data_IF_678302194197
#
_entry.id   IF_678302194197
#
_cell.length_a   1.000
_cell.length_b   1.000
_cell.length_c   1.000
_cell.angle_alpha   90.00
_cell.angle_beta   90.00
_cell.angle_gamma   90.00
#
_symmetry.space_group_name_H-M   'P 1'
#
loop_
_entity.id
_entity.type
_entity.pdbx_description
1 polymer ?
#
# COMPACT_ATOMS: atom_id res chain seq x y z
N UNK A 1 20.29 -13.37 -3.09
CA UNK A 1 19.82 -12.73 -2.66
C UNK A 1 18.48 -12.47 -3.66
N UNK A 2 16.98 -13.15 -3.58
CA UNK A 2 16.03 -13.28 -4.56
C UNK A 2 15.63 -11.52 -5.24
N UNK A 3 15.42 -11.88 -6.78
CA UNK A 3 15.44 -10.54 -7.58
C UNK A 3 14.34 -9.97 -7.03
N UNK A 4 13.57 -10.29 -6.11
CA UNK A 4 12.41 -9.39 -5.31
C UNK A 4 12.74 -8.43 -4.34
N UNK A 5 13.66 -9.13 -3.53
CA UNK A 5 14.43 -7.95 -2.95
C UNK A 5 15.01 -7.07 -3.57
N UNK A 6 15.59 -7.08 -4.86
CA UNK A 6 16.32 -5.98 -5.52
C UNK A 6 15.29 -5.13 -5.65
N UNK A 7 14.37 -5.68 -6.51
CA UNK A 7 13.03 -4.73 -7.32
C UNK A 7 12.43 -3.91 -5.65
N UNK A 8 12.32 -4.06 -4.85
CA UNK A 8 11.64 -3.36 -3.60
C UNK A 8 12.72 -2.51 -3.05
N UNK A 9 14.17 -2.73 -2.82
CA UNK A 9 15.10 -1.88 -2.41
C UNK A 9 15.25 -0.66 -3.84
N UNK A 10 15.60 -1.27 -4.88
CA UNK A 10 14.90 -0.05 -6.02
C UNK A 10 14.24 0.92 -5.64
N UNK A 11 12.80 0.12 -5.57
CA UNK A 11 11.61 1.12 -5.51
C UNK A 11 12.01 2.11 -4.19
N UNK A 12 12.54 1.62 -2.87
CA UNK A 12 12.41 1.78 -1.74
C UNK A 12 13.38 3.15 -2.03
N UNK A 13 14.34 2.93 -2.40
CA UNK A 13 15.75 3.94 -3.23
C UNK A 13 15.17 5.08 -3.67
N UNK A 14 14.46 4.89 -4.92
CA UNK A 14 13.85 5.52 -5.90
C UNK A 14 13.26 6.78 -5.05
N UNK A 15 11.91 6.44 -4.77
CA UNK A 15 11.07 7.23 -3.51
C UNK A 15 11.86 8.06 -2.40
N UNK A 16 12.96 7.35 -1.97
CA UNK A 16 13.55 8.20 -0.98
C UNK A 16 14.48 8.96 -1.71
N UNK A 17 14.97 8.84 -2.64
CA UNK A 17 16.21 9.85 -3.66
C UNK A 17 14.52 11.24 -4.04
N UNK A 18 13.47 10.93 -4.41
CA UNK A 18 12.55 11.85 -4.66
C UNK A 18 11.88 12.71 -3.70
N UNK A 19 11.89 12.15 -2.38
CA UNK A 19 11.59 12.88 -0.68
C UNK A 19 13.23 13.72 -0.80
N UNK A 20 14.18 12.73 -0.93
CA UNK A 20 15.10 14.00 -0.27
C UNK A 20 15.55 15.24 -1.46
N UNK A 21 15.27 15.26 -2.72
CA UNK A 21 14.80 16.26 -3.83
C UNK A 21 13.69 17.04 -3.49
N UNK A 22 12.96 16.52 -2.80
CA UNK A 22 11.40 17.57 -2.74
C UNK A 22 11.74 18.29 -0.69
N UNK A 23 12.49 17.54 0.03
CA UNK A 23 12.97 18.16 0.81
C UNK A 23 14.08 18.98 0.58
N UNK A 24 14.68 19.38 -0.11
CA UNK A 24 15.58 20.05 -0.32
C UNK A 24 15.47 21.29 -0.99
N UNK A 25 14.42 21.01 -1.94
CA UNK A 25 13.64 22.05 -2.43
C UNK A 25 12.66 22.97 -1.72
N UNK A 26 12.12 22.48 -0.62
CA UNK A 26 11.30 23.15 0.00
C UNK A 26 11.98 23.53 1.46
N UNK A 27 12.99 23.04 1.89
CA UNK A 27 13.24 23.30 3.22
C UNK A 27 14.94 23.68 3.18
N UNK A 28 15.56 23.24 2.30
CA UNK A 28 17.32 23.91 1.89
C UNK A 28 18.09 22.26 2.21
N UNK A 29 19.08 22.99 1.87
CA UNK A 29 20.21 21.53 2.27
C UNK A 29 20.49 21.28 3.51
N UNK A 30 20.52 22.54 4.33
CA UNK A 30 20.94 22.15 6.24
C UNK A 30 20.15 21.43 6.73
N UNK A 31 19.13 21.32 5.97
CA UNK A 31 18.02 20.37 6.75
C UNK A 31 17.88 18.87 5.80
N UNK A 32 18.21 18.92 4.26
CA UNK A 32 18.34 17.38 4.36
C UNK A 32 19.52 16.67 4.78
N UNK A 33 20.70 17.80 4.82
CA UNK A 33 21.91 17.53 5.65
C UNK A 33 21.78 16.81 7.13
N UNK A 34 20.79 17.22 7.84
CA UNK A 34 20.58 17.16 9.34
C UNK A 34 19.61 15.73 8.80
N UNK A 35 19.03 15.73 7.89
CA UNK A 35 18.42 14.57 8.32
C UNK A 35 18.64 13.25 7.50
N UNK A 36 19.99 13.25 7.07
CA UNK A 36 20.86 12.32 6.30
C UNK A 36 21.80 12.31 7.41
N UNK A 37 21.99 12.71 7.92
CA UNK A 37 23.19 12.37 9.44
C UNK A 37 22.50 11.65 10.34
N UNK A 38 21.25 11.97 11.16
CA UNK A 38 20.70 11.49 12.19
C UNK A 38 19.94 9.87 11.46
N UNK A 39 19.81 9.89 9.99
CA UNK A 39 19.45 8.37 9.41
C UNK A 39 20.41 7.46 9.00
N UNK A 40 21.57 8.30 8.95
CA UNK A 40 23.13 7.30 9.23
C UNK A 40 23.65 7.09 10.42
N UNK A 41 22.84 8.11 11.41
CA UNK A 41 23.53 7.63 12.78
C UNK A 41 22.66 6.21 13.37
N UNK A 42 21.25 6.81 13.34
CA UNK A 42 20.25 5.87 13.34
C UNK A 42 20.85 4.01 12.92
N UNK A 43 21.53 4.38 11.48
CA UNK A 43 21.33 2.89 11.41
C UNK A 43 22.86 1.75 11.42
N UNK A 44 23.46 3.10 12.04
CA UNK A 44 25.03 2.95 12.78
C UNK A 44 24.75 2.20 14.07
N UNK A 45 23.95 3.10 14.58
CA UNK A 45 23.71 2.30 16.19
C UNK A 45 22.68 1.33 16.00
N UNK A 46 21.68 0.98 15.51
CA UNK A 46 21.12 -0.09 14.77
C UNK A 46 22.18 -1.22 14.70
N UNK A 47 22.95 -1.33 14.04
CA UNK A 47 24.04 -1.69 14.08
C UNK A 47 24.81 -2.56 15.19
N UNK A 48 24.78 -1.82 16.45
CA UNK A 48 25.82 -2.15 17.48
C UNK A 48 26.43 -1.19 18.00
N UNK A 49 26.84 0.10 16.92
CA UNK A 49 27.72 1.09 17.33
C UNK A 49 27.09 1.96 17.90
N UNK A 50 27.73 2.08 19.60
CA UNK A 50 27.62 2.59 21.11
C UNK A 50 28.12 4.00 20.40
N UNK A 51 29.14 4.60 20.07
CA UNK A 51 28.79 5.94 19.60
C UNK A 51 28.32 6.92 18.79
N UNK A 52 27.81 5.88 17.76
CA UNK A 52 26.53 6.39 16.56
C UNK A 52 25.75 7.04 17.25
N UNK A 53 25.22 5.79 18.32
CA UNK A 53 24.17 5.90 19.51
C UNK A 53 24.60 6.69 20.55
N UNK A 54 25.28 7.71 20.98
CA UNK A 54 25.37 8.78 21.70
C UNK A 54 25.37 9.92 20.83
N UNK A 55 26.33 9.83 19.39
CA UNK A 55 26.35 11.12 18.88
C UNK A 55 24.63 11.41 18.34
N UNK A 56 23.96 9.91 18.12
CA UNK A 56 22.91 10.22 17.32
C UNK A 56 21.49 11.18 18.56
N UNK A 57 21.82 11.07 19.95
CA UNK A 57 21.37 11.45 21.12
C UNK A 57 21.46 12.87 21.19
N UNK A 58 22.87 13.13 21.19
CA UNK A 58 23.49 14.26 21.07
C UNK A 58 22.78 15.47 20.24
N UNK A 59 22.77 14.77 18.84
CA UNK A 59 22.05 15.06 17.59
C UNK A 59 20.72 15.80 18.11
N UNK A 60 19.96 14.86 18.34
CA UNK A 60 18.11 15.00 18.42
C UNK A 60 18.56 15.83 19.51
N UNK A 61 18.95 16.12 21.04
CA UNK A 61 18.54 16.58 22.01
C UNK A 61 18.78 18.47 21.17
N UNK A 62 19.98 18.42 20.16
CA UNK A 62 20.29 19.94 19.76
C UNK A 62 19.51 20.25 18.63
N UNK A 63 18.55 19.70 18.38
CA UNK A 63 17.78 20.08 17.61
C UNK A 63 16.92 21.55 17.70
N UNK A 64 17.10 22.60 17.32
CA UNK A 64 16.49 23.60 17.30
C UNK A 64 15.05 23.39 17.17
N UNK A 65 13.61 23.98 17.73
CA UNK A 65 12.42 23.79 17.96
C UNK A 65 11.79 24.25 16.26
N UNK A 66 12.45 25.04 15.10
CA UNK A 66 12.06 24.75 14.16
C UNK A 66 12.11 23.82 13.15
N UNK A 67 13.46 23.28 13.63
CA UNK A 67 13.84 21.85 12.45
C UNK A 67 13.11 20.52 12.90
N UNK A 68 12.78 20.52 14.54
CA UNK A 68 11.92 19.40 14.55
C UNK A 68 11.16 19.30 13.87
N UNK A 69 10.16 19.36 13.35
CA UNK A 69 9.02 19.46 12.68
C UNK A 69 9.09 18.82 11.34
N UNK A 70 9.98 20.04 10.42
CA UNK A 70 10.69 19.33 8.97
C UNK A 70 11.53 18.14 9.36
N UNK A 71 11.91 17.54 10.30
CA UNK A 71 12.82 16.18 10.48
C UNK A 71 11.97 15.15 11.05
N UNK A 72 11.02 15.38 11.63
CA UNK A 72 10.48 14.28 12.23
C UNK A 72 8.80 14.27 11.08
N UNK A 73 8.79 15.14 10.19
CA UNK A 73 8.11 15.07 8.88
C UNK A 73 8.76 14.37 7.90
N UNK A 74 9.80 14.71 7.78
CA UNK A 74 10.57 13.50 7.03
C UNK A 74 10.38 12.11 7.33
N UNK A 75 10.68 11.62 8.32
CA UNK A 75 10.80 10.30 8.51
C UNK A 75 9.26 9.35 8.42
N UNK A 76 8.57 10.25 8.60
CA UNK A 76 6.79 9.89 8.61
C UNK A 76 6.86 9.69 7.17
N UNK A 77 6.87 10.42 6.52
CA UNK A 77 6.70 10.56 4.63
C UNK A 77 7.69 9.39 4.34
N UNK A 78 9.10 9.63 4.99
CA UNK A 78 9.61 7.93 4.15
C UNK A 78 9.18 6.81 4.61
N UNK A 79 8.73 6.45 5.78
CA UNK A 79 8.22 5.25 6.85
C UNK A 79 6.66 5.06 5.81
N UNK A 80 6.08 6.16 5.38
CA UNK A 80 5.22 5.87 4.53
C UNK A 80 4.95 5.44 3.27
N UNK A 81 6.05 5.92 2.36
CA UNK A 81 6.55 5.75 1.14
C UNK A 81 7.55 4.12 0.92
N UNK A 82 7.61 3.68 2.19
CA UNK A 82 8.64 2.62 2.28
C UNK A 82 7.36 1.09 2.64
N UNK A 83 6.15 1.73 3.28
CA UNK A 83 5.15 0.88 3.80
C UNK A 83 4.17 0.75 2.21
N UNK A 84 4.07 2.00 0.95
CA UNK A 84 3.45 1.42 -0.14
C UNK A 84 4.41 0.58 -0.73
N UNK A 85 5.80 0.75 -1.17
CA UNK A 85 6.70 -0.05 -2.06
C UNK A 85 6.63 -1.57 -1.60
N UNK A 86 5.87 -1.73 -0.09
CA UNK A 86 6.16 -3.00 0.45
C UNK A 86 4.94 -3.24 0.44
N UNK A 87 3.88 -2.64 0.23
CA UNK A 87 2.38 -3.28 -0.09
C UNK A 87 2.57 -3.40 -1.66
N UNK A 88 3.29 -2.79 -2.01
CA UNK A 88 2.97 -3.19 -3.81
C UNK A 88 3.47 -4.37 -3.89
N UNK A 89 5.09 -4.54 -3.15
CA UNK A 89 5.51 -5.99 -3.55
C UNK A 89 4.75 -6.59 -3.28
N UNK A 90 4.31 -7.24 -1.98
CA UNK A 90 3.33 -8.01 -1.37
C UNK A 90 2.25 -8.27 -2.37
N UNK A 91 1.21 -7.35 -3.32
CA UNK A 91 0.63 -7.59 -4.02
C UNK A 91 0.53 -8.16 -5.52
N UNK A 92 2.43 -7.33 -5.78
CA UNK A 92 2.65 -8.04 -6.77
C UNK A 92 2.78 -9.51 -6.91
N UNK A 93 3.53 -9.90 -5.99
CA UNK A 93 4.04 -11.24 -5.35
C UNK A 93 3.13 -12.02 -5.45
N UNK A 94 1.87 -11.33 -4.76
CA UNK A 94 0.18 -12.37 -4.46
C UNK A 94 0.09 -12.88 -5.85
N UNK A 95 0.09 -11.73 -6.95
CA UNK A 95 -0.46 -12.02 -8.33
C UNK A 95 0.39 -12.78 -8.32
N UNK A 96 1.58 -12.98 -9.04
CA UNK A 96 2.54 -13.46 -9.80
C UNK A 96 2.31 -15.11 -8.68
N UNK A 97 2.20 -15.32 -7.70
CA UNK A 97 1.83 -16.51 -6.66
C UNK A 97 0.54 -17.39 -7.23
N UNK A 98 -0.66 -16.50 -7.81
CA UNK A 98 -2.07 -16.67 -7.79
C UNK A 98 -1.98 -17.04 -9.21
N UNK A 99 -0.97 -16.78 -10.33
CA UNK A 99 -1.53 -17.28 -11.30
C UNK A 99 -0.41 -18.51 -11.45
N UNK A 100 0.46 -18.87 -10.45
CA UNK A 100 1.70 -20.28 -10.62
C UNK A 100 0.95 -21.00 -9.68
N UNK A 101 0.51 -20.84 -8.24
CA UNK A 101 0.13 -21.65 -7.76
C UNK A 101 -1.47 -21.85 -7.04
N UNK A 102 -1.21 -23.27 -6.44
CA UNK A 102 -2.87 -23.99 -6.33
C UNK A 102 -3.97 -23.01 -5.08
N UNK A 103 -4.01 -21.62 -4.96
CA UNK A 103 -4.62 -20.93 -4.07
C UNK A 103 -5.67 -20.34 -5.07
N UNK A 104 -6.00 -20.38 -6.66
CA UNK A 104 -6.40 -19.75 -7.72
C UNK A 104 -7.90 -20.17 -7.68
N UNK A 105 -9.19 -19.48 -7.81
CA UNK A 105 -10.19 -19.85 -7.98
C UNK A 105 -10.06 -21.27 -9.32
N UNK A 106 -9.36 -20.94 -10.31
CA UNK A 106 -9.06 -22.14 -11.26
C UNK A 106 -8.70 -23.43 -10.63
N UNK A 107 -7.68 -23.25 -10.43
CA UNK A 107 -6.90 -24.29 -9.22
C UNK A 107 -7.70 -25.21 -8.00
N UNK A 108 -8.74 -24.08 -7.16
CA UNK A 108 -9.87 -24.31 -6.41
C UNK A 108 -10.32 -25.69 -6.90
N UNK A 109 -11.11 -25.05 -8.29
CA UNK A 109 -12.19 -25.70 -9.18
C UNK A 109 -11.48 -26.82 -9.81
N UNK A 110 -10.28 -26.98 -10.26
CA UNK A 110 -9.65 -28.10 -10.51
C UNK A 110 -9.78 -29.45 -10.12
N UNK A 111 -9.38 -29.21 -8.06
CA UNK A 111 -9.15 -29.89 -7.17
C UNK A 111 -10.10 -30.68 -7.24
N UNK A 112 -11.35 -29.82 -6.87
CA UNK A 112 -12.79 -30.31 -6.86
C UNK A 112 -13.09 -31.30 -8.03
N UNK A 113 -12.63 -31.11 -9.18
CA UNK A 113 -13.48 -32.21 -10.18
C UNK A 113 -12.10 -33.22 -10.14
N UNK A 114 -11.28 -32.87 -9.31
CA UNK A 114 -9.91 -34.00 -9.34
C UNK A 114 -10.48 -35.22 -8.18
N UNK A 115 -11.59 -34.46 -6.92
CA UNK A 115 -11.56 -35.26 -5.87
C UNK A 115 -12.95 -35.44 -6.24
N UNK A 116 -13.63 -35.97 -7.36
CA UNK A 116 -15.02 -36.06 -7.83
C UNK A 116 -16.27 -35.63 -6.56
N UNK A 117 -15.58 -34.65 -6.52
CA UNK A 117 -16.80 -33.20 -5.46
C UNK A 117 -18.19 -33.02 -6.06
N UNK A 118 -19.22 -33.25 -4.68
CA UNK A 118 -20.16 -33.72 -5.72
C UNK A 118 -20.71 -32.24 -6.00
N UNK A 119 -21.45 -32.09 -7.05
CA UNK A 119 -21.92 -30.72 -7.55
C UNK A 119 -23.26 -30.23 -7.09
N UNK A 120 -23.58 -30.99 -6.07
CA UNK A 120 -25.12 -30.06 -5.24
C UNK A 120 -24.15 -29.86 -3.89
N UNK A 121 -23.14 -30.66 -3.58
CA UNK A 121 -22.53 -30.19 -2.32
C UNK A 121 -21.67 -28.98 -2.36
N UNK A 122 -21.15 -28.42 -3.79
CA UNK A 122 -20.57 -27.74 -4.07
C UNK A 122 -21.62 -26.49 -3.88
N UNK A 123 -22.54 -26.82 -4.84
CA UNK A 123 -23.54 -25.80 -4.56
C UNK A 123 -23.88 -24.79 -3.87
N UNK A 124 -24.71 -26.04 -2.59
CA UNK A 124 -25.17 -25.80 -1.41
C UNK A 124 -24.37 -24.94 -0.49
N UNK A 125 -22.98 -25.86 -0.55
CA UNK A 125 -21.82 -24.49 0.42
C UNK A 125 -21.53 -23.15 -0.61
N UNK A 126 -21.53 -22.94 -1.28
CA UNK A 126 -21.56 -21.65 -2.33
C UNK A 126 -22.89 -20.67 -1.33
N UNK A 127 -23.73 -21.29 -1.55
CA UNK A 127 -25.26 -20.74 -1.83
C UNK A 127 -25.68 -20.48 0.19
N UNK A 128 -24.84 -21.06 0.36
CA UNK A 128 -25.16 -20.77 2.09
C UNK A 128 -23.55 -20.07 2.24
N UNK A 129 -22.64 -19.82 2.01
CA UNK A 129 -21.21 -19.01 2.32
C UNK A 129 -21.76 -17.01 2.54
N UNK A 130 -21.41 -17.17 3.24
CA UNK A 130 -21.35 -15.93 3.97
C UNK A 130 -19.97 -15.32 4.32
N UNK A 131 -19.68 -14.61 3.65
CA UNK A 131 -18.20 -13.38 4.17
C UNK A 131 -18.70 -12.44 4.71
N UNK A 132 -18.37 -12.33 6.18
CA UNK A 132 -18.10 -10.58 6.45
C UNK A 132 -16.92 -10.21 6.64
N UNK A 133 -16.87 -9.13 6.56
CA UNK A 133 -15.97 -8.19 6.25
C UNK A 133 -15.88 -7.08 7.27
N UNK A 134 -14.78 -7.01 8.56
CA UNK A 134 -14.88 -6.53 9.31
C UNK A 134 -13.74 -5.23 9.49
N UNK A 135 -14.43 -4.33 9.43
CA UNK A 135 -13.49 -3.07 8.81
C UNK A 135 -13.21 -2.57 10.44
N UNK A 136 -11.86 -2.87 11.17
CA UNK A 136 -11.69 -1.66 12.39
C UNK A 136 -11.24 -0.58 11.71
N UNK A 137 -11.59 0.49 12.43
CA UNK A 137 -11.09 2.10 12.03
C UNK A 137 -10.21 2.05 13.37
N UNK A 138 -9.18 2.44 13.67
CA UNK A 138 -8.37 3.11 14.45
C UNK A 138 -8.28 4.43 14.45
N UNK A 139 -8.86 5.77 15.22
CA UNK A 139 -9.26 6.86 15.32
C UNK A 139 -7.88 7.76 15.41
N UNK A 140 -6.90 7.07 15.41
CA UNK A 140 -5.75 7.31 15.70
C UNK A 140 -5.10 7.86 13.65
N UNK A 141 -5.72 6.86 12.90
CA UNK A 141 -4.99 6.62 11.48
C UNK A 141 -5.70 7.33 10.67
N UNK A 142 -6.69 8.00 10.88
CA UNK A 142 -7.95 8.73 9.72
C UNK A 142 -7.08 9.42 8.87
N UNK A 143 -6.13 9.03 7.75
CA UNK A 143 -5.22 9.46 7.16
C UNK A 143 -6.24 10.91 6.52
N UNK A 144 -5.79 12.02 5.92
CA UNK A 144 -6.42 12.50 4.67
C UNK A 144 -6.77 11.93 3.59
N UNK A 145 -8.14 11.96 2.97
CA UNK A 145 -8.45 11.51 1.84
C UNK A 145 -7.42 12.19 1.13
N UNK A 146 -7.24 13.38 0.72
CA UNK A 146 -6.10 13.04 -0.19
C UNK A 146 -4.95 12.54 -0.09
N UNK A 147 -4.53 12.28 1.09
CA UNK A 147 -3.28 11.72 1.41
C UNK A 147 -3.28 9.95 0.43
N UNK A 148 -4.30 9.65 1.04
CA UNK A 148 -4.66 7.58 0.57
C UNK A 148 -5.19 8.38 -0.91
N UNK A 149 -5.42 9.32 -1.54
CA UNK A 149 -5.38 8.77 -3.40
C UNK A 149 -3.69 9.49 -4.05
N UNK A 150 -2.92 10.16 -3.02
CA UNK A 150 -1.69 9.99 -3.53
C UNK A 150 -0.87 8.61 -3.10
N UNK A 151 -1.06 8.33 -2.03
CA UNK A 151 -0.37 6.92 -2.41
C UNK A 151 -0.84 6.06 -2.93
N UNK A 152 -2.30 5.65 -3.16
CA UNK A 152 -2.71 5.16 -4.49
C UNK A 152 -2.20 5.35 -6.20
N UNK A 153 -2.21 6.59 -6.39
CA UNK A 153 -1.77 7.24 -7.40
C UNK A 153 0.09 7.17 -7.54
N UNK A 154 0.62 6.59 -5.99
CA UNK A 154 1.86 6.45 -6.36
C UNK A 154 2.57 5.02 -6.64
N UNK A 155 1.24 4.04 -5.82
CA UNK A 155 1.01 2.38 -6.13
C UNK A 155 1.03 2.40 -7.94
N UNK A 156 -0.05 3.02 -7.95
CA UNK A 156 -0.11 3.00 -10.02
C UNK A 156 0.90 3.16 -10.43
N UNK A 157 1.97 4.08 -10.28
CA UNK A 157 3.00 4.81 -10.95
C UNK A 157 3.96 3.54 -10.79
N UNK A 158 4.27 2.96 -9.95
CA UNK A 158 5.31 2.05 -9.07
C UNK A 158 4.91 0.76 -10.34
N UNK A 159 3.64 0.17 -10.29
CA UNK A 159 3.17 -0.74 -11.19
C UNK A 159 3.35 -0.72 -12.19
N UNK A 160 3.27 0.78 -13.09
CA UNK A 160 3.27 0.48 -14.66
C UNK A 160 5.31 0.79 -14.99
N UNK A 161 6.05 1.32 -14.12
CA UNK A 161 7.80 1.41 -14.02
C UNK A 161 7.97 -0.35 -13.62
N UNK A 162 7.26 -1.10 -13.58
CA UNK A 162 7.83 -2.43 -13.41
C UNK A 162 7.44 -3.26 -15.03
N UNK A 163 7.04 -2.51 -16.13
CA UNK A 163 6.71 -3.33 -17.23
C UNK A 163 8.15 -2.78 -17.62
N UNK A 164 8.47 -4.07 -18.29
CA UNK A 164 10.17 -3.57 -19.13
C UNK A 164 9.75 -3.12 -20.46
N UNK A 165 8.72 -2.98 -20.84
CA UNK A 165 8.71 -2.84 -22.01
C UNK A 165 8.64 -0.76 -22.14
N UNK A 166 8.61 -0.17 -21.41
CA UNK A 166 8.66 1.30 -21.30
C UNK A 166 9.60 1.77 -21.97
N UNK A 167 9.45 2.72 -22.30
CA UNK A 167 10.61 3.64 -23.09
C UNK A 167 10.79 4.80 -22.17
N UNK A 168 12.43 4.94 -22.87
CA UNK A 168 12.94 5.94 -21.65
C UNK A 168 12.45 7.33 -21.44
N UNK A 169 11.36 7.89 -22.44
CA UNK A 169 10.70 9.18 -22.52
C UNK A 169 9.39 8.77 -21.23
N UNK A 170 8.70 7.35 -21.71
CA UNK A 170 7.54 7.32 -20.84
C UNK A 170 7.89 6.72 -19.05
N UNK A 171 8.83 6.18 -19.42
CA UNK A 171 9.86 6.40 -17.65
C UNK A 171 9.59 7.48 -17.23
N UNK A 172 10.11 8.49 -17.70
CA UNK A 172 10.43 9.83 -17.70
C UNK A 172 9.32 10.84 -17.11
N UNK A 173 8.01 10.34 -17.94
CA UNK A 173 6.89 10.88 -17.47
C UNK A 173 6.26 10.36 -16.10
N UNK A 174 6.36 9.07 -15.53
CA UNK A 174 6.11 8.39 -14.99
C UNK A 174 6.83 8.86 -13.44
N UNK A 175 8.52 8.90 -13.71
CA UNK A 175 8.75 9.18 -12.49
C UNK A 175 8.63 11.27 -11.75
N UNK A 176 8.11 11.96 -13.53
CA UNK A 176 7.92 13.38 -13.11
C UNK A 176 6.99 13.17 -11.94
N UNK A 177 5.75 12.38 -12.44
CA UNK A 177 4.34 12.70 -11.67
C UNK A 177 4.53 11.91 -10.30
N UNK A 178 5.68 10.83 -10.12
CA UNK A 178 6.23 10.40 -8.75
C UNK A 178 6.73 11.63 -7.57
N UNK A 179 7.36 12.40 -8.43
CA UNK A 179 8.30 13.63 -7.91
C UNK A 179 7.36 14.37 -7.23
N UNK A 180 6.31 14.68 -8.44
CA UNK A 180 5.31 15.82 -8.07
C UNK A 180 3.88 14.98 -6.73
N UNK A 181 3.43 13.92 -6.75
CA UNK A 181 2.90 13.17 -6.16
C UNK A 181 3.35 13.44 -4.59
N UNK A 182 5.28 12.99 -4.35
CA UNK A 182 5.39 13.08 -3.26
C UNK A 182 5.80 14.60 -2.74
N UNK A 183 6.00 15.72 -3.73
CA UNK A 183 6.35 16.82 -3.53
C UNK A 183 4.78 17.47 -2.94
N UNK A 184 3.50 17.04 -3.77
CA UNK A 184 2.16 17.28 -2.86
C UNK A 184 2.05 16.90 -1.73
N UNK A 185 2.61 15.20 -1.43
CA UNK A 185 1.94 14.76 -0.25
C UNK A 185 2.94 15.64 0.91
N UNK A 186 4.32 16.11 0.73
CA UNK A 186 4.86 16.82 1.86
C UNK A 186 4.24 18.30 1.97
N UNK A 187 3.74 19.03 0.89
CA UNK A 187 3.19 20.24 1.04
C UNK A 187 1.55 19.95 2.11
N UNK A 188 1.02 18.44 2.22
CA UNK A 188 -0.12 18.23 2.70
C UNK A 188 -0.29 18.37 4.36
N UNK A 189 -1.10 19.07 4.87
CA UNK A 189 -1.01 19.51 6.03
C UNK A 189 -2.01 17.47 6.76
N UNK A 190 -0.58 16.95 7.22
CA UNK A 190 -1.11 15.88 8.10
C UNK A 190 -1.56 15.79 9.42
N UNK A 191 -1.33 17.01 10.39
CA UNK A 191 -1.94 17.11 11.42
C UNK A 191 -3.30 18.15 11.81
N UNK A 192 -3.73 16.50 12.08
CA UNK A 192 -5.37 17.47 12.52
C UNK A 192 -5.30 17.86 14.01
N UNK A 193 -6.02 19.30 14.10
CA UNK A 193 -5.84 20.03 15.23
C UNK A 193 -7.68 19.55 15.92
N UNK A 194 -8.27 19.48 14.92
CA UNK A 194 -9.41 18.72 15.38
C UNK A 194 -9.93 17.00 15.59
N UNK A 195 -10.42 16.53 16.64
CA UNK A 195 -10.25 15.18 16.63
C UNK A 195 -11.30 14.82 15.65
N UNK A 196 -11.31 13.22 14.91
CA UNK A 196 -12.50 13.02 14.16
C UNK A 196 -13.74 13.06 14.87
N UNK A 197 -14.45 12.99 14.07
CA UNK A 197 -15.79 12.67 14.69
C UNK A 197 -16.55 11.19 13.75
N UNK A 198 -17.24 10.90 14.77
CA UNK A 198 -18.04 9.42 13.81
C UNK A 198 -18.24 9.23 12.81
N UNK A 199 -18.59 10.55 12.18
CA UNK A 199 -18.96 11.16 10.76
C UNK A 199 -18.25 10.92 10.09
N UNK A 200 -17.02 11.03 10.27
CA UNK A 200 -15.80 11.31 9.68
C UNK A 200 -15.35 10.07 9.47
N UNK A 201 -15.09 9.08 10.53
CA UNK A 201 -15.04 8.15 10.27
C UNK A 201 -15.67 6.96 9.62
N UNK A 202 -17.04 7.14 9.65
CA UNK A 202 -18.19 6.49 8.60
C UNK A 202 -17.57 6.86 7.16
N UNK A 203 -17.27 8.40 6.77
CA UNK A 203 -17.01 8.33 5.82
C UNK A 203 -15.94 8.21 4.81
N UNK A 204 -14.88 8.05 6.07
CA UNK A 204 -13.63 7.14 5.81
C UNK A 204 -13.78 5.89 4.97
N UNK A 205 -14.50 5.26 5.72
CA UNK A 205 -14.79 3.87 5.65
C UNK A 205 -15.65 3.27 4.26
N UNK A 206 -16.51 4.26 3.98
CA UNK A 206 -17.19 4.43 2.37
C UNK A 206 -16.13 4.64 1.68
N UNK A 207 -14.91 5.85 1.22
CA UNK A 207 -13.80 5.87 0.73
C UNK A 207 -12.91 4.64 0.53
N UNK A 208 -13.04 4.12 1.23
CA UNK A 208 -12.60 2.72 1.58
C UNK A 208 -13.20 1.59 0.39
N UNK A 209 -14.59 1.41 0.96
CA UNK A 209 -15.28 0.49 0.16
C UNK A 209 -15.73 1.05 -1.64
N UNK A 210 -15.27 2.23 -1.71
CA UNK A 210 -15.63 3.11 -3.24
C UNK A 210 -14.49 2.54 -3.98
N UNK A 211 -13.41 2.72 -3.29
CA UNK A 211 -11.90 2.81 -3.70
C UNK A 211 -11.52 1.08 -4.28
N UNK A 212 -11.90 0.37 -3.45
CA UNK A 212 -11.62 -0.52 -3.38
C UNK A 212 -12.95 -2.08 -3.56
N UNK A 213 -13.66 -2.08 -2.66
CA UNK A 213 -14.65 -3.39 -2.70
C UNK A 213 -15.59 -3.30 -3.78
N UNK A 214 -16.12 -2.33 -4.13
CA UNK A 214 -17.37 -1.69 -5.19
C UNK A 214 -16.50 -2.15 -7.00
N UNK A 215 -15.33 -2.17 -7.18
CA UNK A 215 -14.69 -2.80 -8.54
C UNK A 215 -14.47 -4.29 -8.00
N UNK A 216 -13.93 -4.37 -6.73
CA UNK A 216 -13.17 -6.12 -6.84
C UNK A 216 -14.13 -7.14 -6.26
N UNK A 217 -15.29 -6.46 -5.48
CA UNK A 217 -16.79 -7.58 -5.28
C UNK A 217 -17.17 -7.96 -6.61
N UNK A 218 -17.67 -7.00 -7.42
CA UNK A 218 -17.94 -7.85 -9.10
C UNK A 218 -17.15 -8.57 -9.50
N UNK A 219 -15.79 -7.99 -9.82
CA UNK A 219 -15.26 -8.70 -10.11
C UNK A 219 -14.59 -10.41 -10.16
N UNK A 220 -14.75 -10.66 -8.79
CA UNK A 220 -14.49 -11.75 -7.93
C UNK A 220 -15.78 -12.70 -7.94
N UNK A 221 -16.96 -12.22 -7.96
CA UNK A 221 -17.87 -12.64 -7.89
C UNK A 221 -18.13 -13.29 -10.05
N UNK A 222 -18.05 -12.53 -10.35
CA UNK A 222 -17.65 -12.88 -12.21
C UNK A 222 -16.85 -14.26 -12.44
N UNK A 223 -15.77 -13.71 -11.71
CA UNK A 223 -14.54 -15.15 -11.77
C UNK A 223 -14.98 -16.09 -11.58
N UNK A 224 -15.78 -16.26 -10.08
CA UNK A 224 -16.08 -17.40 -9.08
C UNK A 224 -17.26 -17.93 -9.78
N UNK A 225 -18.10 -17.33 -10.73
CA UNK A 225 -19.06 -17.81 -11.48
C UNK A 225 -18.89 -18.25 -12.93
N UNK A 226 -17.65 -17.82 -13.11
CA UNK A 226 -17.07 -18.19 -14.47
C UNK A 226 -16.37 -19.69 -14.21
N UNK A 227 -15.91 -19.74 -13.68
CA UNK A 227 -15.09 -21.34 -12.62
C UNK A 227 -15.85 -22.04 -12.33
N UNK A 228 -16.84 -21.20 -11.55
CA UNK A 228 -18.17 -22.79 -11.18
C UNK A 228 -19.16 -23.29 -12.41
N UNK A 229 -19.44 -22.49 -13.15
CA UNK A 229 -20.26 -22.84 -14.55
C UNK A 229 -19.43 -24.14 -15.08
N UNK A 230 -18.48 -23.69 -15.04
CA UNK A 230 -17.11 -24.74 -16.17
C UNK A 230 -17.54 -26.14 -15.26
N UNK A 231 -17.30 -25.98 -14.08
CA UNK A 231 -17.56 -27.53 -13.09
C UNK A 231 -19.25 -27.90 -12.74
N UNK A 232 -19.81 -27.13 -12.85
CA UNK A 232 -21.50 -27.31 -12.73
C UNK A 232 -21.84 -27.43 -13.67
N UNK A 233 -21.69 -26.89 -14.65
CA UNK A 233 -22.60 -26.73 -16.12
C UNK A 233 -24.07 -25.48 -15.41
N UNK A 234 -23.75 -24.81 -14.97
CA UNK A 234 -24.77 -23.71 -14.71
C UNK A 234 -24.55 -23.00 -13.82
N UNK A 235 -25.35 -21.66 -14.21
CA UNK A 235 -25.08 -20.66 -12.75
C UNK A 235 -24.98 -20.43 -11.47
N UNK A 236 -24.05 -20.56 -10.68
CA UNK A 236 -24.64 -19.75 -9.22
C UNK A 236 -25.09 -18.68 -9.00
N UNK A 237 -26.21 -19.26 -8.00
CA UNK A 237 -26.92 -18.11 -7.40
C UNK A 237 -26.41 -17.04 -6.32
N UNK A 238 -25.09 -16.62 -6.67
CA UNK A 238 -24.47 -15.71 -6.51
C UNK A 238 -25.06 -13.49 -6.48
N UNK A 239 -25.39 -13.18 -5.42
CA UNK A 239 -26.15 -11.87 -5.43
C UNK A 239 -25.19 -11.12 -4.15
N UNK A 240 -24.75 -10.07 -4.79
CA UNK A 240 -24.29 -9.34 -3.61
C UNK A 240 -25.91 -9.17 -2.64
N UNK A 241 -25.87 -9.32 -1.16
CA UNK A 241 -26.53 -8.80 -0.52
C UNK A 241 -26.00 -7.91 0.54
N UNK A 242 -27.19 -6.63 0.32
CA UNK A 242 -27.04 -5.58 1.38
C UNK A 242 -26.00 -5.46 2.51
N UNK A 243 -24.94 -5.54 2.48
CA UNK A 243 -24.09 -5.04 3.89
C UNK A 243 -25.60 -4.51 4.95
N UNK A 244 -25.48 -5.17 6.13
CA UNK A 244 -25.86 -4.93 7.19
C UNK A 244 -24.99 -4.17 8.23
N UNK A 245 -24.73 -2.75 8.48
CA UNK A 245 -23.76 -2.15 9.18
C UNK A 245 -24.58 -2.61 10.54
N UNK A 246 -24.03 -3.48 11.41
CA UNK A 246 -24.59 -2.95 12.38
C UNK A 246 -23.68 -2.38 13.50
#
# INVERSE_FOLDING_TARGET
MTDEYRTLRHNINMLGRFLGETINDAQGEDILTLIENVRQLSKQSRAGDSQARKTLLDTLSTISNENIIPVARAFSHFLNLTNIAEQYQTVSRQHKDLQSSNRSLSALFQRLKAQNASKEEVYKTVENLLIELVLTAHPTETTRRSLVHKHVEINKCLSKLEHDDLTPKERGIIERLLLRLIAEAWHTNEIRTVRPTPFDEAKWGYAMIENSLWQGVPEFLRQLNEHAREFLGYDLPVGLRPVRIS
#
